data_IF_242785452849
#
_entry.id   IF_242785452849
#
_cell.length_a   1.000
_cell.length_b   1.000
_cell.length_c   1.000
_cell.angle_alpha   90.00
_cell.angle_beta   90.00
_cell.angle_gamma   90.00
#
_symmetry.space_group_name_H-M   'P 1'
#
loop_
_entity.id
_entity.type
_entity.pdbx_description
1 polymer ?
#
# COMPACT_ATOMS: atom_id res chain seq x y z
N UNK A 1 5.17 13.54 -11.80
CA UNK A 1 4.91 12.50 -13.67
C UNK A 1 5.61 12.79 -14.42
N UNK A 2 5.88 11.52 -14.85
CA UNK A 2 5.88 12.00 -16.90
C UNK A 2 4.42 11.87 -17.45
N UNK A 3 4.11 12.81 -18.35
CA UNK A 3 3.38 12.30 -18.98
C UNK A 3 3.78 13.12 -20.84
N UNK A 4 3.58 12.22 -21.76
CA UNK A 4 3.74 12.34 -22.83
C UNK A 4 2.34 13.17 -23.79
N UNK A 5 2.63 14.18 -24.42
CA UNK A 5 1.62 15.12 -24.89
C UNK A 5 1.88 15.00 -26.43
N UNK A 6 1.24 14.25 -27.65
CA UNK A 6 1.29 14.38 -28.92
C UNK A 6 0.11 14.77 -29.70
N UNK A 7 0.63 16.32 -29.84
CA UNK A 7 -0.51 16.74 -30.66
C UNK A 7 0.44 18.02 -32.01
N UNK A 8 -0.22 18.48 -32.72
CA UNK A 8 0.01 19.57 -33.47
C UNK A 8 -0.38 20.80 -33.30
N UNK A 9 -1.88 20.57 -33.10
CA UNK A 9 -1.96 22.04 -31.91
C UNK A 9 -1.60 22.94 -30.85
N UNK A 10 -0.57 23.75 -31.25
CA UNK A 10 -0.10 24.32 -30.24
C UNK A 10 -0.54 24.89 -29.36
N UNK A 11 -2.41 25.54 -29.40
CA UNK A 11 -3.06 25.92 -28.64
C UNK A 11 -3.89 25.22 -27.53
N UNK A 12 -4.24 23.57 -28.26
CA UNK A 12 -4.05 22.73 -27.03
C UNK A 12 -3.25 22.66 -26.08
N UNK A 13 -2.19 22.26 -27.04
CA UNK A 13 -0.81 21.83 -25.88
C UNK A 13 -0.29 22.51 -24.57
N UNK A 14 -0.71 24.25 -24.96
CA UNK A 14 -0.53 25.48 -24.09
C UNK A 14 -1.46 25.19 -23.02
N UNK A 15 -2.92 25.08 -23.02
CA UNK A 15 -4.17 25.05 -22.40
C UNK A 15 -3.59 23.24 -21.48
N UNK A 16 -3.12 22.34 -22.23
CA UNK A 16 -2.80 21.20 -21.67
C UNK A 16 -1.87 20.93 -20.37
N UNK A 17 -0.64 21.80 -20.71
CA UNK A 17 0.25 22.11 -19.88
C UNK A 17 -0.53 22.74 -18.81
N UNK A 18 -0.70 23.84 -18.89
CA UNK A 18 -1.26 24.43 -17.88
C UNK A 18 -2.19 23.82 -16.82
N UNK A 19 -3.53 22.96 -17.72
CA UNK A 19 -4.38 22.32 -16.50
C UNK A 19 -3.48 20.89 -15.84
N UNK A 20 -2.39 20.36 -17.16
CA UNK A 20 -1.94 19.38 -15.95
C UNK A 20 -1.06 19.78 -14.51
N UNK A 21 -0.23 21.06 -15.03
CA UNK A 21 0.44 21.94 -14.05
C UNK A 21 -0.12 22.43 -12.52
N UNK A 22 -1.57 22.46 -13.16
CA UNK A 22 -2.91 22.89 -11.90
C UNK A 22 -2.98 22.05 -11.03
N UNK A 23 -2.95 20.24 -11.54
CA UNK A 23 -3.12 18.99 -10.95
C UNK A 23 -1.90 18.82 -10.13
N UNK A 24 -0.69 19.24 -11.10
CA UNK A 24 1.15 18.60 -10.22
C UNK A 24 1.82 19.86 -10.67
N UNK A 25 1.84 20.20 -9.85
CA UNK A 25 3.03 21.44 -10.40
C UNK A 25 4.21 20.83 -10.93
N UNK A 26 4.87 19.85 -10.16
CA UNK A 26 6.16 19.01 -10.83
C UNK A 26 6.15 17.89 -11.77
N UNK A 27 4.72 18.09 -12.57
CA UNK A 27 4.21 17.18 -13.81
C UNK A 27 5.75 17.57 -14.36
N UNK A 28 6.66 16.61 -15.01
CA UNK A 28 7.57 16.15 -15.96
C UNK A 28 6.53 15.91 -18.03
N UNK A 29 6.36 17.28 -18.50
CA UNK A 29 5.55 16.83 -19.93
C UNK A 29 6.73 17.24 -20.57
N UNK A 30 6.46 16.22 -21.95
CA UNK A 30 7.22 15.92 -22.84
C UNK A 30 6.37 16.28 -24.11
N UNK A 31 6.62 16.88 -25.00
CA UNK A 31 5.49 17.54 -26.20
C UNK A 31 6.22 17.16 -27.48
N UNK A 32 5.83 15.94 -27.96
CA UNK A 32 6.27 15.74 -29.55
C UNK A 32 5.12 16.44 -30.56
N UNK A 33 5.64 16.73 -31.59
CA UNK A 33 4.36 16.81 -33.30
C UNK A 33 4.74 15.17 -33.66
N UNK A 34 3.83 14.62 -34.50
CA UNK A 34 4.23 13.29 -34.71
C UNK A 34 5.13 13.29 -35.82
N UNK A 35 6.38 13.88 -35.88
CA UNK A 35 7.95 13.94 -36.61
C UNK A 35 8.62 12.55 -36.01
N UNK A 36 9.62 11.40 -36.94
CA UNK A 36 9.83 10.75 -36.67
C UNK A 36 11.10 11.07 -35.56
N UNK A 37 11.64 12.03 -35.72
CA UNK A 37 12.95 12.73 -35.37
C UNK A 37 12.81 13.04 -33.76
N UNK A 38 11.70 13.94 -33.69
CA UNK A 38 11.15 13.62 -32.11
C UNK A 38 11.01 12.60 -31.55
N UNK A 39 10.00 11.86 -31.80
CA UNK A 39 9.81 10.40 -31.62
C UNK A 39 11.21 9.23 -31.17
N UNK A 40 12.03 9.81 -31.72
CA UNK A 40 13.06 8.96 -31.86
C UNK A 40 14.34 9.38 -30.25
N UNK A 41 13.41 10.93 -30.36
CA UNK A 41 14.15 11.11 -28.55
C UNK A 41 13.46 11.48 -27.75
N UNK A 42 12.58 10.85 -27.43
CA UNK A 42 11.47 10.71 -26.73
C UNK A 42 11.81 9.11 -26.22
N UNK A 43 12.45 8.26 -27.18
CA UNK A 43 12.68 6.72 -26.57
C UNK A 43 12.83 6.30 -25.38
N UNK A 44 14.30 6.94 -24.60
CA UNK A 44 14.87 6.51 -23.81
C UNK A 44 13.56 7.24 -22.28
N UNK A 45 13.04 8.16 -22.68
CA UNK A 45 11.27 8.91 -21.17
C UNK A 45 10.53 8.01 -21.71
N UNK A 46 10.07 7.04 -22.39
CA UNK A 46 8.89 5.82 -22.53
C UNK A 46 8.97 5.11 -21.49
N UNK A 47 9.68 4.75 -21.25
CA UNK A 47 9.64 3.69 -20.45
C UNK A 47 9.66 4.06 -19.05
N UNK A 48 9.23 5.33 -18.46
CA UNK A 48 8.90 5.78 -17.06
C UNK A 48 7.21 6.82 -17.44
N UNK A 49 6.75 6.63 -18.34
CA UNK A 49 5.55 7.48 -18.82
C UNK A 49 4.51 6.61 -18.12
N UNK A 50 3.94 8.13 -17.12
CA UNK A 50 2.63 7.67 -16.84
C UNK A 50 1.03 7.92 -17.39
N UNK A 51 1.37 8.44 -18.37
CA UNK A 51 -0.13 8.81 -19.20
C UNK A 51 0.47 9.56 -20.88
N UNK A 52 0.02 9.14 -21.84
CA UNK A 52 -0.17 9.48 -23.04
C UNK A 52 -1.19 10.53 -23.40
N UNK A 53 -1.01 11.49 -24.30
CA UNK A 53 -2.57 12.47 -24.81
C UNK A 53 -1.95 12.36 -25.94
N UNK A 54 -2.75 11.29 -26.73
CA UNK A 54 -2.74 11.79 -28.66
C UNK A 54 -3.67 12.54 -28.95
N UNK A 55 -3.04 14.00 -29.65
CA UNK A 55 -4.77 14.99 -29.48
C UNK A 55 -4.45 15.19 -31.22
N UNK A 56 -5.09 14.55 -32.44
CA UNK A 56 -4.81 14.83 -33.75
C UNK A 56 -6.05 15.60 -33.99
N UNK A 57 -5.52 17.04 -34.37
CA UNK A 57 -6.89 17.69 -35.54
C UNK A 57 -7.07 16.84 -36.63
N UNK A 58 -8.31 16.54 -37.08
CA UNK A 58 -9.34 15.74 -38.20
C UNK A 58 -8.74 16.11 -39.73
N UNK A 59 -7.67 16.63 -39.86
CA UNK A 59 -6.75 17.44 -40.93
C UNK A 59 -5.72 16.47 -41.29
N UNK A 60 -4.95 15.96 -40.38
CA UNK A 60 -3.66 15.82 -39.74
C UNK A 60 -3.39 14.57 -40.85
N UNK A 61 -3.67 13.31 -40.61
CA UNK A 61 -3.31 12.72 -41.59
C UNK A 61 -3.80 12.56 -43.23
N UNK A 62 -2.33 13.03 -43.87
CA UNK A 62 -2.09 13.21 -44.94
C UNK A 62 -2.07 12.31 -45.73
N UNK A 63 -1.27 11.58 -45.05
CA UNK A 63 -0.63 10.19 -46.00
C UNK A 63 -0.87 8.72 -44.90
N UNK A 64 -0.25 8.14 -45.28
CA UNK A 64 -1.01 6.40 -44.77
C UNK A 64 0.31 6.49 -44.05
N UNK A 65 1.96 6.84 -44.01
CA UNK A 65 2.93 6.61 -43.34
C UNK A 65 2.91 7.01 -41.89
N UNK A 66 2.44 8.24 -42.20
CA UNK A 66 2.05 9.11 -40.64
C UNK A 66 1.09 8.02 -39.74
N UNK A 67 0.35 7.26 -40.15
CA UNK A 67 -0.59 6.81 -39.38
C UNK A 67 -0.35 5.32 -39.11
N UNK A 68 0.63 4.73 -40.08
CA UNK A 68 1.32 3.33 -39.30
C UNK A 68 2.35 4.30 -37.81
N UNK A 69 3.00 4.93 -38.42
CA UNK A 69 4.10 5.45 -36.96
C UNK A 69 3.14 5.73 -35.89
N UNK A 70 1.77 6.09 -35.73
CA UNK A 70 1.35 6.60 -34.55
C UNK A 70 1.00 5.30 -34.09
N UNK A 71 0.28 3.96 -35.36
CA UNK A 71 0.03 2.70 -34.03
C UNK A 71 0.90 2.01 -34.09
N UNK A 72 2.32 2.49 -34.69
CA UNK A 72 3.35 1.23 -33.61
C UNK A 72 3.81 2.07 -32.31
N UNK A 73 3.62 3.73 -32.24
CA UNK A 73 3.80 4.11 -31.35
C UNK A 73 2.75 4.08 -29.94
N UNK A 74 1.35 3.69 -30.24
CA UNK A 74 0.70 3.58 -29.33
C UNK A 74 0.35 1.75 -29.59
N UNK A 75 1.01 0.91 -30.21
CA UNK A 75 1.67 0.01 -30.11
C UNK A 75 2.68 0.30 -28.95
N UNK A 76 3.38 0.30 -28.62
CA UNK A 76 4.95 0.56 -28.07
C UNK A 76 3.67 0.73 -26.30
N UNK A 77 3.44 1.60 -26.64
CA UNK A 77 2.82 2.14 -24.97
C UNK A 77 1.70 1.59 -24.11
N UNK A 78 1.18 0.72 -25.31
CA UNK A 78 0.12 -0.31 -24.65
C UNK A 78 1.20 -1.35 -24.31
N UNK A 79 2.51 -2.15 -24.95
CA UNK A 79 3.17 -2.66 -24.77
C UNK A 79 3.67 -2.46 -23.43
N UNK A 80 4.02 -1.50 -23.01
CA UNK A 80 4.30 -0.81 -21.60
C UNK A 80 3.36 -0.53 -20.84
N UNK A 81 2.17 -0.95 -20.82
CA UNK A 81 1.35 -0.76 -19.88
C UNK A 81 1.01 0.83 -19.48
N UNK A 82 1.37 1.44 -20.69
CA UNK A 82 1.22 3.26 -20.64
C UNK A 82 -0.63 3.25 -20.60
N UNK A 83 -1.11 4.21 -19.84
CA UNK A 83 -2.82 4.22 -20.32
C UNK A 83 -2.49 5.92 -21.60
N UNK A 84 -3.32 5.69 -22.98
CA UNK A 84 -3.13 6.55 -23.52
C UNK A 84 -4.43 7.27 -23.91
N UNK A 85 -4.68 8.61 -23.89
CA UNK A 85 -6.07 9.24 -23.82
C UNK A 85 -6.06 9.64 -25.89
N UNK A 86 -6.83 9.05 -26.64
CA UNK A 86 -6.98 10.10 -27.98
C UNK A 86 -8.00 10.52 -28.20
N UNK A 87 -8.24 11.68 -29.01
CA UNK A 87 -9.68 11.97 -29.90
C UNK A 87 -9.38 11.10 -31.00
N UNK A 88 -8.49 10.70 -31.58
CA UNK A 88 -8.03 10.20 -33.41
C UNK A 88 -8.95 8.49 -33.39
N UNK A 89 -10.16 8.51 -34.25
CA UNK A 89 -11.03 7.72 -34.31
C UNK A 89 -10.21 6.82 -35.43
N UNK A 90 -9.62 7.07 -36.15
CA UNK A 90 -8.60 5.82 -36.85
C UNK A 90 -8.07 4.86 -36.03
N UNK A 91 -6.99 5.22 -35.09
CA UNK A 91 -6.69 3.92 -34.43
C UNK A 91 -8.02 3.25 -33.39
N UNK A 92 -8.99 3.92 -33.49
CA UNK A 92 -10.48 3.05 -32.74
C UNK A 92 -10.72 2.04 -33.91
N UNK A 93 -10.09 2.10 -35.19
CA UNK A 93 -10.56 0.39 -35.83
C UNK A 93 -9.52 -0.44 -35.99
N UNK A 94 -8.36 0.11 -35.50
CA UNK A 94 -7.21 -1.35 -34.91
C UNK A 94 -8.12 -2.17 -33.83
N UNK A 95 -8.72 -3.17 -33.97
CA UNK A 95 -9.09 -4.11 -33.27
C UNK A 95 -7.87 -4.60 -31.80
N UNK A 96 -6.96 -4.23 -32.01
CA UNK A 96 -5.96 -4.35 -31.10
C UNK A 96 -6.13 -3.40 -29.70
N UNK A 97 -6.66 -2.40 -29.79
CA UNK A 97 -6.51 -0.92 -28.93
C UNK A 97 -7.84 -0.84 -27.89
N UNK A 98 -9.24 -2.04 -28.39
CA UNK A 98 -10.57 -1.73 -27.83
C UNK A 98 -10.45 -2.13 -26.46
N UNK A 99 -9.15 -2.83 -25.53
CA UNK A 99 -9.32 -2.63 -24.00
C UNK A 99 -9.16 -2.17 -23.43
N UNK A 100 -9.08 -2.19 -22.18
CA UNK A 100 -9.12 -0.74 -20.87
C UNK A 100 -7.59 -0.09 -21.30
N UNK A 101 -6.77 -0.17 -21.65
CA UNK A 101 -5.77 1.04 -22.04
C UNK A 101 -5.67 1.97 -22.68
N UNK A 102 -6.83 2.04 -23.75
CA UNK A 102 -6.85 3.19 -24.44
C UNK A 102 -8.51 3.96 -24.66
N UNK A 103 -8.69 5.33 -24.02
CA UNK A 103 -9.64 6.00 -23.85
C UNK A 103 -9.91 7.15 -25.13
N UNK A 104 -10.88 7.34 -25.73
CA UNK A 104 -11.29 7.88 -26.63
C UNK A 104 -11.94 9.21 -25.94
N UNK A 105 -11.52 10.41 -26.19
CA UNK A 105 -12.52 11.53 -26.00
C UNK A 105 -11.99 12.54 -26.63
N UNK A 106 -13.33 12.82 -27.34
CA UNK A 106 -13.14 13.83 -28.63
C UNK A 106 -13.27 15.07 -28.55
N UNK A 107 -13.33 15.61 -27.18
CA UNK A 107 -13.55 17.07 -27.05
C UNK A 107 -12.09 17.34 -25.70
N UNK A 108 -11.57 18.80 -25.66
CA UNK A 108 -10.75 19.13 -24.93
C UNK A 108 -11.03 19.28 -23.37
N UNK A 109 -12.38 19.68 -23.38
CA UNK A 109 -13.19 19.55 -22.09
C UNK A 109 -13.40 18.59 -21.38
N UNK A 110 -13.79 17.19 -21.92
CA UNK A 110 -13.75 15.62 -21.60
C UNK A 110 -12.44 15.43 -20.95
N UNK A 111 -11.63 15.68 -21.90
CA UNK A 111 -10.07 15.10 -21.78
C UNK A 111 -10.01 15.99 -20.03
N UNK A 112 -9.83 17.27 -19.89
CA UNK A 112 -9.64 17.99 -18.89
C UNK A 112 -10.72 17.24 -17.47
N UNK A 113 -11.92 16.91 -17.72
CA UNK A 113 -12.53 16.68 -17.09
C UNK A 113 -12.63 14.68 -16.45
N UNK A 114 -11.59 14.11 -17.88
CA UNK A 114 -11.26 13.37 -17.23
C UNK A 114 -10.08 13.08 -16.34
N UNK A 115 -9.01 13.76 -16.70
CA UNK A 115 -7.88 13.66 -16.16
C UNK A 115 -8.06 14.08 -14.66
N UNK A 116 -8.74 15.76 -14.48
CA UNK A 116 -9.17 15.87 -12.82
C UNK A 116 -10.20 14.81 -12.11
N UNK A 117 -10.71 13.87 -12.93
CA UNK A 117 -11.26 12.72 -11.75
C UNK A 117 -10.78 11.91 -11.99
N UNK A 118 -10.06 11.71 -12.83
CA UNK A 118 -9.07 10.11 -12.92
C UNK A 118 -7.17 10.36 -12.24
N UNK A 119 -7.01 11.79 -12.47
CA UNK A 119 -5.75 12.26 -12.11
C UNK A 119 -5.32 11.23 -10.66
N UNK A 120 -5.59 10.92 -9.63
CA UNK A 120 -5.44 10.56 -8.44
C UNK A 120 -5.52 8.64 -8.81
N UNK A 121 -6.25 7.94 -9.37
CA UNK A 121 -6.38 6.79 -9.65
C UNK A 121 -4.55 6.61 -10.40
N UNK A 122 -4.30 7.18 -11.62
CA UNK A 122 -3.61 7.35 -12.67
C UNK A 122 -2.04 7.39 -11.40
N UNK A 123 -1.90 7.99 -10.78
CA UNK A 123 -1.07 8.22 -9.27
C UNK A 123 -0.69 7.14 -8.53
N UNK A 124 -1.45 6.75 -8.41
CA UNK A 124 -1.58 5.31 -7.51
C UNK A 124 -1.03 4.23 -8.64
N UNK A 125 -1.33 3.66 -9.67
CA UNK A 125 -1.36 2.98 -10.53
C UNK A 125 0.05 3.05 -11.23
N UNK A 126 0.91 4.55 -11.40
CA UNK A 126 2.20 4.99 -11.46
C UNK A 126 3.06 4.73 -10.15
N UNK A 127 2.84 5.04 -9.48
CA UNK A 127 3.62 4.65 -8.39
C UNK A 127 3.96 3.11 -7.91
N UNK A 128 2.67 2.29 -7.56
CA UNK A 128 2.81 1.16 -7.65
C UNK A 128 3.55 0.76 -8.71
N UNK A 129 3.68 0.50 -9.83
CA UNK A 129 4.24 0.33 -11.05
C UNK A 129 5.84 0.26 -10.72
N UNK A 130 6.12 1.73 -10.21
CA UNK A 130 7.58 1.91 -10.25
C UNK A 130 8.24 1.17 -9.43
N UNK A 131 7.65 1.06 -8.16
CA UNK A 131 7.97 0.25 -6.73
C UNK A 131 8.06 -1.28 -7.39
N UNK A 132 7.04 -1.55 -7.89
CA UNK A 132 7.70 -3.05 -8.77
C UNK A 132 8.74 -2.96 -9.31
N UNK A 133 8.82 -2.42 -10.60
CA UNK A 133 9.93 -2.19 -11.22
C UNK A 133 11.25 -1.86 -10.22
N UNK A 134 10.98 -1.13 -9.50
CA UNK A 134 12.12 -0.66 -8.06
C UNK A 134 12.52 -2.13 -7.47
N UNK A 135 11.82 -2.99 -7.01
CA UNK A 135 12.29 -4.10 -6.02
C UNK A 135 12.58 -5.05 -7.70
N UNK A 136 11.91 -5.31 -8.58
CA UNK A 136 12.54 -5.88 -9.78
C UNK A 136 13.88 -5.97 -10.27
N UNK A 137 14.57 -4.49 -10.20
CA UNK A 137 15.85 -3.76 -10.79
C UNK A 137 16.97 -3.92 -9.42
N UNK A 138 16.19 -4.88 -8.22
CA UNK A 138 17.05 -4.58 -7.05
C UNK A 138 17.13 -6.29 -7.29
N UNK A 139 16.53 -7.03 -8.12
CA UNK A 139 16.49 -8.53 -7.85
C UNK A 139 15.29 -9.57 -6.85
N UNK A 140 14.81 -8.48 -6.54
CA UNK A 140 13.69 -8.90 -5.34
C UNK A 140 12.36 -9.39 -5.85
N UNK A 141 11.59 -10.52 -5.65
CA UNK A 141 10.44 -11.15 -5.83
C UNK A 141 9.63 -10.11 -5.27
N UNK A 142 8.55 -9.82 -5.84
CA UNK A 142 7.21 -9.25 -5.11
C UNK A 142 6.24 -10.67 -4.93
N UNK A 143 7.00 -10.99 -3.28
CA UNK A 143 5.97 -12.52 -2.89
C UNK A 143 5.73 -11.80 -1.33
N UNK A 144 5.10 -12.46 -1.02
CA UNK A 144 4.19 -12.07 0.52
C UNK A 144 6.01 -12.89 1.86
N UNK A 145 5.89 -13.93 0.72
CA UNK A 145 7.46 -14.28 1.72
C UNK A 145 8.58 -13.75 1.74
N UNK A 146 8.74 -13.03 0.74
CA UNK A 146 10.15 -12.17 0.53
C UNK A 146 9.72 -11.06 1.12
N UNK A 147 8.65 -10.19 1.50
CA UNK A 147 7.88 -9.04 2.47
C UNK A 147 8.61 -9.53 3.45
N UNK A 148 8.07 -10.91 4.47
CA UNK A 148 7.97 -10.99 5.41
C UNK A 148 9.33 -10.94 5.83
N UNK A 149 10.14 -11.74 5.25
CA UNK A 149 11.66 -11.71 5.24
C UNK A 149 12.62 -10.48 5.48
N UNK A 150 12.04 -9.47 4.55
CA UNK A 150 12.82 -8.18 4.62
C UNK A 150 12.15 -7.34 5.48
N UNK A 151 10.91 -8.07 6.51
CA UNK A 151 10.16 -7.34 7.55
C UNK A 151 11.12 -7.89 8.88
N UNK A 152 11.96 -9.19 8.48
CA UNK A 152 12.32 -9.65 9.50
C UNK A 152 13.72 -8.86 9.76
N UNK A 153 14.07 -8.87 8.47
CA UNK A 153 15.72 -8.12 8.32
C UNK A 153 15.53 -6.76 8.99
N UNK A 154 14.79 -6.08 8.99
CA UNK A 154 14.30 -4.35 9.46
C UNK A 154 14.73 -3.69 8.34
N UNK A 155 14.54 -3.96 7.21
CA UNK A 155 14.77 -3.44 5.96
C UNK A 155 13.64 -2.27 5.60
N UNK A 156 13.69 -1.42 5.87
CA UNK A 156 12.77 -0.20 5.96
C UNK A 156 12.52 0.08 4.82
N UNK A 157 13.54 0.58 3.91
CA UNK A 157 13.31 1.18 2.34
C UNK A 157 13.00 0.18 1.48
N UNK A 158 13.44 -1.50 2.17
CA UNK A 158 12.81 -2.19 0.91
C UNK A 158 11.18 -2.61 1.30
N UNK A 159 11.09 -2.24 2.29
CA UNK A 159 9.49 -3.07 3.17
C UNK A 159 8.74 -1.32 2.58
N UNK A 160 8.71 -0.52 2.36
CA UNK A 160 8.24 1.17 2.28
C UNK A 160 7.95 0.70 0.51
N UNK A 161 8.88 0.21 -0.56
CA UNK A 161 8.53 -0.27 -1.73
C UNK A 161 7.75 -1.38 -1.53
N UNK A 162 7.73 -2.62 -0.88
CA UNK A 162 6.36 -2.97 -0.94
C UNK A 162 4.86 -2.68 -0.64
N UNK A 163 4.78 -1.53 0.19
CA UNK A 163 3.63 -1.31 0.23
C UNK A 163 3.32 -0.38 -0.80
N UNK A 164 4.28 0.95 -1.42
CA UNK A 164 4.33 1.21 -2.52
C UNK A 164 3.25 0.46 -3.58
N UNK A 165 3.96 -0.80 -3.43
CA UNK A 165 3.79 -1.71 -4.60
C UNK A 165 2.63 -2.34 -4.62
N UNK A 166 1.37 -1.72 -3.56
CA UNK A 166 0.27 -2.10 -2.73
C UNK A 166 -0.08 -3.87 -2.71
N UNK A 167 1.66 -4.39 -2.07
CA UNK A 167 1.08 -5.63 -1.73
C UNK A 167 0.17 -6.17 -0.67
N UNK A 168 -0.64 -7.03 -0.18
CA UNK A 168 -1.55 -7.19 0.64
C UNK A 168 -1.31 -7.42 1.88
N UNK A 169 -1.69 -6.23 2.79
CA UNK A 169 -0.69 -5.97 4.42
C UNK A 169 -1.51 -7.20 5.09
N UNK A 170 -2.09 -8.17 4.39
CA UNK A 170 -2.62 -9.22 5.55
C UNK A 170 -1.98 -10.64 5.31
N UNK A 171 -1.58 -10.41 4.13
CA UNK A 171 -0.52 -11.26 3.92
C UNK A 171 0.32 -12.15 5.34
N UNK A 172 0.47 -13.02 5.18
CA UNK A 172 1.25 -14.44 5.90
C UNK A 172 2.75 -14.81 5.68
N UNK A 173 3.27 -15.08 6.79
CA UNK A 173 4.43 -15.83 6.37
C UNK A 173 4.48 -17.27 6.33
N UNK A 174 5.69 -17.71 6.19
CA UNK A 174 5.49 -19.68 5.71
C UNK A 174 5.19 -20.46 7.37
N UNK A 175 5.33 -19.95 7.94
CA UNK A 175 4.72 -20.10 9.38
C UNK A 175 3.12 -19.64 9.79
N UNK A 176 2.82 -19.52 8.91
CA UNK A 176 1.16 -18.94 9.03
C UNK A 176 1.18 -17.55 10.13
N UNK A 177 2.27 -16.87 10.38
CA UNK A 177 2.38 -15.52 11.42
C UNK A 177 1.74 -14.27 10.02
N UNK A 178 1.34 -13.80 10.54
CA UNK A 178 0.72 -12.20 10.05
C UNK A 178 1.95 -11.19 10.31
N UNK A 179 1.61 -10.41 8.60
CA UNK A 179 3.06 -9.27 8.83
C UNK A 179 2.95 -8.33 10.02
N UNK A 180 1.89 -7.81 10.57
CA UNK A 180 1.23 -7.13 11.76
C UNK A 180 2.00 -7.52 12.97
N UNK A 181 2.15 -9.06 13.28
CA UNK A 181 2.80 -9.85 14.27
C UNK A 181 4.22 -9.85 13.90
N UNK A 182 4.79 -10.07 12.81
CA UNK A 182 6.50 -9.69 12.27
C UNK A 182 6.49 -8.44 12.63
N UNK A 183 5.86 -7.68 12.37
CA UNK A 183 6.70 -6.10 12.53
C UNK A 183 6.51 -5.90 14.19
N UNK A 184 5.78 -6.05 14.87
CA UNK A 184 5.63 -5.92 16.37
C UNK A 184 6.71 -7.37 16.81
N UNK A 185 7.44 -8.46 16.59
CA UNK A 185 8.03 -9.01 16.90
C UNK A 185 9.53 -8.77 16.50
N UNK A 186 9.74 -7.48 15.74
CA UNK A 186 10.80 -6.47 15.42
C UNK A 186 10.93 -5.32 16.37
N UNK A 187 10.06 -4.61 16.95
CA UNK A 187 9.62 -3.08 17.93
C UNK A 187 9.82 -2.61 16.88
N UNK A 188 9.78 -2.92 15.53
CA UNK A 188 9.40 -1.39 14.83
C UNK A 188 8.19 -0.95 14.85
N UNK A 189 7.61 0.11 15.59
CA UNK A 189 6.93 0.65 15.79
C UNK A 189 6.43 1.70 14.59
N UNK A 190 7.10 2.58 13.31
CA UNK A 190 6.81 2.76 12.48
C UNK A 190 5.89 2.13 11.62
N UNK A 191 7.02 1.09 11.41
CA UNK A 191 6.30 0.26 10.55
C UNK A 191 5.14 -0.19 10.84
N UNK A 192 4.63 -0.85 12.38
CA UNK A 192 3.33 -1.09 12.68
C UNK A 192 2.03 -0.59 12.15
N UNK A 193 2.69 0.93 13.11
CA UNK A 193 1.96 2.28 12.12
C UNK A 193 1.25 1.97 10.42
N UNK A 194 2.37 2.47 9.76
CA UNK A 194 2.72 1.94 8.14
C UNK A 194 1.23 0.87 7.95
N UNK A 195 1.42 -0.16 8.22
CA UNK A 195 0.74 -1.67 7.68
C UNK A 195 -0.42 -1.60 8.64
N UNK A 196 -1.09 -1.15 9.68
CA UNK A 196 -1.99 -0.61 9.72
C UNK A 196 -2.93 0.63 8.93
N UNK A 197 -2.27 1.59 8.49
CA UNK A 197 -2.80 2.52 7.78
C UNK A 197 -3.01 1.83 6.49
N UNK A 198 -1.90 1.36 5.62
CA UNK A 198 -2.55 -0.11 4.59
C UNK A 198 -3.25 -0.81 4.86
N UNK A 199 -4.18 -0.87 6.17
CA UNK A 199 -5.37 -1.79 6.29
C UNK A 199 -4.65 -3.22 6.61
N UNK A 200 -4.20 -2.81 7.79
CA UNK A 200 -3.35 -5.08 8.06
C UNK A 200 -4.56 -5.13 9.14
N UNK A 201 -5.12 -6.10 9.22
CA UNK A 201 -5.99 -6.67 10.36
C UNK A 201 -5.52 -6.96 11.05
N UNK A 202 -6.24 -6.22 12.14
CA UNK A 202 -5.28 -5.95 13.95
C UNK A 202 -5.62 -6.88 14.52
N UNK A 203 -6.41 -7.81 14.37
CA UNK A 203 -7.21 -9.42 15.05
C UNK A 203 -6.68 -10.65 14.61
N UNK A 204 -5.85 -10.81 13.97
CA UNK A 204 -5.74 -11.82 12.98
C UNK A 204 -4.59 -12.68 14.07
N UNK A 205 -4.58 -13.67 14.33
CA UNK A 205 -3.72 -14.32 15.18
C UNK A 205 -2.72 -14.89 14.45
N UNK A 206 -1.64 -15.48 15.18
CA UNK A 206 -0.51 -16.28 14.14
C UNK A 206 -0.59 -17.78 14.32
N UNK A 207 -0.57 -18.28 13.33
CA UNK A 207 -0.78 -19.82 13.74
C UNK A 207 0.50 -20.48 14.41
N UNK A 208 1.70 -19.77 15.22
CA UNK A 208 2.52 -21.12 15.48
C UNK A 208 1.47 -20.47 17.14
N UNK A 209 1.36 -19.73 17.57
CA UNK A 209 0.89 -19.44 19.14
C UNK A 209 -0.17 -18.83 19.48
N UNK A 210 -1.15 -18.78 18.40
CA UNK A 210 -2.50 -18.27 18.53
C UNK A 210 -1.85 -16.76 18.77
N UNK A 211 -0.97 -16.12 18.80
CA UNK A 211 -0.77 -14.70 18.95
C UNK A 211 -1.47 -13.81 18.49
N UNK A 212 -2.23 -12.80 18.47
CA UNK A 212 -2.70 -11.48 17.98
C UNK A 212 -1.25 -10.54 18.27
N UNK A 213 -1.32 -9.22 17.68
CA UNK A 213 -0.45 -7.97 17.71
C UNK A 213 0.06 -8.02 18.59
N UNK A 214 -1.67 -7.67 19.56
CA UNK A 214 -1.18 -7.50 21.17
C UNK A 214 -0.79 -8.08 21.34
N UNK A 215 -0.52 -9.38 21.64
CA UNK A 215 -0.14 -10.44 22.31
C UNK A 215 1.33 -10.51 22.18
N UNK A 216 1.62 -10.36 21.27
CA UNK A 216 3.26 -10.52 20.91
C UNK A 216 3.81 -8.83 21.35
N UNK A 217 3.01 -7.94 21.20
CA UNK A 217 3.49 -6.41 21.96
C UNK A 217 3.38 -6.54 23.56
N UNK A 218 2.42 -7.34 24.18
CA UNK A 218 2.66 -7.46 25.66
C UNK A 218 3.51 -8.18 25.94
N UNK A 219 4.10 -9.40 25.13
CA UNK A 219 5.12 -10.78 25.62
C UNK A 219 6.51 -10.09 25.72
N UNK A 220 6.33 -9.04 24.48
CA UNK A 220 7.91 -8.45 24.26
C UNK A 220 8.15 -6.87 25.17
N UNK A 221 6.93 -6.77 25.99
CA UNK A 221 6.76 -5.79 26.86
C UNK A 221 6.87 -4.42 26.55
N UNK A 222 6.82 -4.42 24.78
CA UNK A 222 6.47 -3.34 24.31
C UNK A 222 5.69 -2.46 24.58
N UNK A 223 5.39 -1.21 25.66
CA UNK A 223 4.22 -0.80 25.82
C UNK A 223 4.17 0.76 25.00
N UNK A 224 4.87 1.25 23.89
CA UNK A 224 4.49 2.54 22.77
C UNK A 224 3.77 1.56 21.93
N UNK A 225 3.99 0.47 21.41
CA UNK A 225 3.41 -0.20 20.33
C UNK A 225 2.23 -0.93 20.98
N UNK A 226 2.16 -1.43 22.47
CA UNK A 226 0.85 -2.22 22.69
C UNK A 226 -0.59 -0.80 22.95
N UNK A 227 0.40 0.27 23.24
CA UNK A 227 -0.47 1.41 23.45
C UNK A 227 -1.13 1.64 22.07
N UNK A 228 -0.24 1.33 21.26
CA UNK A 228 -0.77 1.77 19.78
C UNK A 228 -2.25 1.24 19.38
N UNK A 229 -1.82 0.06 19.21
CA UNK A 229 -2.26 -1.02 19.15
C UNK A 229 -3.73 -1.04 19.62
N UNK A 230 -4.10 -0.85 21.24
CA UNK A 230 -4.89 -0.58 21.89
C UNK A 230 -5.70 0.95 21.32
N UNK A 231 -5.09 1.49 21.02
CA UNK A 231 -5.95 2.78 20.58
C UNK A 231 -6.32 2.91 19.01
N UNK A 232 -6.27 1.74 18.57
CA UNK A 232 -6.05 1.07 16.62
C UNK A 232 -7.13 -0.03 17.13
N UNK A 233 -7.93 -0.15 18.27
CA UNK A 233 -9.23 -0.93 18.14
C UNK A 233 -8.70 -2.39 18.14
N UNK A 234 -7.76 -2.63 19.12
CA UNK A 234 -7.33 -4.02 19.09
C UNK A 234 -8.27 -4.82 20.24
N UNK A 235 -8.79 -6.06 19.80
CA UNK A 235 -9.08 -6.93 21.22
C UNK A 235 -8.67 -7.48 22.13
N UNK A 236 -8.60 -7.18 23.36
CA UNK A 236 -7.84 -7.24 24.40
C UNK A 236 -8.03 -8.66 25.40
N UNK A 237 -9.30 -9.03 25.20
CA UNK A 237 -10.00 -10.25 25.47
C UNK A 237 -9.96 -11.71 24.84
N UNK A 238 -9.54 -11.71 23.94
CA UNK A 238 -9.01 -12.35 22.69
C UNK A 238 -7.80 -13.89 23.70
N UNK A 239 -7.95 -14.91 23.16
CA UNK A 239 -6.96 -15.68 24.04
C UNK A 239 -5.59 -16.89 22.84
N UNK A 240 -4.79 -16.99 22.90
CA UNK A 240 -3.96 -17.88 22.52
C UNK A 240 -4.19 -19.44 22.51
N UNK A 241 -3.35 -19.70 21.91
CA UNK A 241 -3.71 -21.55 21.70
C UNK A 241 -3.95 -22.25 23.11
N UNK A 242 -3.16 -21.78 24.04
CA UNK A 242 -2.56 -22.16 25.34
C UNK A 242 -4.08 -21.53 26.65
N UNK A 243 -4.97 -20.62 25.89
CA UNK A 243 -6.18 -20.29 26.87
C UNK A 243 -5.50 -18.70 27.33
N UNK A 244 -4.16 -18.10 27.01
CA UNK A 244 -3.52 -16.78 27.72
C UNK A 244 -4.24 -15.72 26.92
N UNK A 245 -4.99 -15.47 28.09
CA UNK A 245 -5.07 -13.70 27.58
C UNK A 245 -3.97 -12.69 27.72
N UNK A 246 -4.44 -11.72 27.38
CA UNK A 246 -3.19 -10.50 27.11
C UNK A 246 -2.98 -9.96 28.62
N UNK A 247 -4.06 -10.10 29.55
CA UNK A 247 -3.96 -9.71 30.90
C UNK A 247 -2.56 -11.10 31.25
N UNK A 248 -3.18 -11.83 31.25
CA UNK A 248 -2.18 -13.41 31.57
C UNK A 248 -0.89 -13.12 31.20
N UNK A 249 -0.80 -12.97 29.92
CA UNK A 249 0.45 -12.58 29.24
C UNK A 249 0.97 -11.68 30.07
N UNK A 250 0.72 -10.42 30.74
CA UNK A 250 1.02 -9.26 30.60
C UNK A 250 1.85 -9.28 32.16
N UNK A 251 1.17 -10.67 33.09
CA UNK A 251 1.49 -11.02 34.31
C UNK A 251 2.36 -11.66 34.56
N UNK A 252 2.14 -12.89 33.77
CA UNK A 252 3.28 -13.90 33.27
C UNK A 252 4.65 -13.20 33.12
N UNK A 253 4.84 -12.53 32.44
CA UNK A 253 6.03 -11.53 32.22
C UNK A 253 6.60 -10.49 33.17
N UNK A 254 5.61 -9.92 34.30
CA UNK A 254 5.89 -8.83 35.10
C UNK A 254 5.57 -7.63 34.40
N UNK A 255 4.84 -7.10 33.52
CA UNK A 255 4.92 -5.96 32.46
C UNK A 255 3.54 -5.51 33.21
N UNK A 256 4.24 -5.13 34.46
CA UNK A 256 3.06 -3.85 35.47
C UNK A 256 2.05 -2.62 34.69
N UNK A 257 3.50 -2.00 33.73
CA UNK A 257 2.63 -0.43 32.85
C UNK A 257 2.06 -1.27 31.59
N UNK A 258 2.13 -2.74 31.26
CA UNK A 258 1.43 -3.05 30.44
C UNK A 258 -0.17 -3.41 30.80
N UNK A 259 -0.35 -3.82 32.26
CA UNK A 259 -1.49 -4.59 32.92
C UNK A 259 -2.28 -3.48 33.06
N UNK A 260 -1.72 -2.36 33.61
CA UNK A 260 -2.59 -1.09 33.94
C UNK A 260 -3.18 -0.35 32.61
N UNK A 261 -2.53 -0.44 31.64
CA UNK A 261 -3.15 0.02 30.15
C UNK A 261 -3.81 -0.81 30.00
N UNK A 262 -3.61 -2.31 29.85
CA UNK A 262 -5.00 -3.43 29.38
C UNK A 262 -5.83 -3.36 29.90
N UNK A 263 -5.88 -3.24 31.67
CA UNK A 263 -6.97 -2.98 32.68
C UNK A 263 -7.67 -1.95 32.22
N UNK A 264 -6.81 -1.09 32.19
CA UNK A 264 -8.28 0.70 31.98
C UNK A 264 -8.97 0.47 30.79
N UNK A 265 -8.29 -0.14 29.51
CA UNK A 265 -9.20 -0.56 28.17
C UNK A 265 -10.01 -1.27 28.56
N UNK A 266 -10.56 -2.44 29.14
CA UNK A 266 -11.56 -3.00 29.13
C UNK A 266 -10.71 -4.74 29.12
N UNK A 267 -9.92 -4.97 29.33
CA UNK A 267 -9.03 -5.82 29.47
C UNK A 267 -9.80 -7.19 30.58
N UNK A 268 -10.49 -8.06 30.66
CA UNK A 268 -11.05 -8.70 31.73
C UNK A 268 -9.84 -9.62 32.30
N UNK A 269 -9.87 -9.08 33.68
CA UNK A 269 -8.34 -10.38 34.70
C UNK A 269 -9.18 -11.43 34.99
N UNK A 270 -10.38 -11.96 34.98
CA UNK A 270 -10.66 -13.15 35.16
C UNK A 270 -10.72 -14.35 33.55
N UNK A 271 -10.27 -13.78 32.86
CA UNK A 271 -10.30 -14.16 32.03
C UNK A 271 -9.78 -15.67 32.66
N UNK A 272 -9.44 -17.28 32.13
CA UNK A 272 -9.35 -18.49 32.82
C UNK A 272 -8.62 -18.62 31.67
N UNK A 273 -7.16 -19.16 32.16
CA UNK A 273 -6.06 -20.19 30.63
C UNK A 273 -6.95 -21.52 31.03
N UNK A 274 -6.03 -22.56 30.07
CA UNK A 274 -6.02 -23.97 30.32
C UNK A 274 -5.76 -24.60 31.34
N UNK A 275 -5.20 -23.95 32.48
CA UNK A 275 -4.86 -23.77 33.82
C UNK A 275 -5.93 -24.07 34.91
N UNK A 276 -7.21 -23.46 34.73
CA UNK A 276 -7.80 -22.45 34.64
C UNK A 276 -7.81 -21.80 35.87
N UNK A 277 -6.31 -20.85 35.63
CA UNK A 277 -5.76 -19.42 35.93
C UNK A 277 -6.13 -18.35 35.63
N UNK A 278 -6.54 -16.68 36.34
CA UNK A 278 -6.57 -16.07 35.65
C UNK A 278 -5.87 -15.32 35.86
N UNK A 279 -5.76 -14.13 35.05
CA UNK A 279 -4.64 -12.93 35.10
C UNK A 279 -4.54 -12.76 36.79
N UNK A 280 -5.71 -12.01 37.65
CA UNK A 280 -5.70 -12.08 39.04
C UNK A 280 -5.43 -12.91 39.93
N UNK A 281 -5.40 -14.15 39.34
CA UNK A 281 -5.34 -15.23 40.18
C UNK A 281 -3.64 -15.38 40.29
N UNK A 282 -3.26 -15.28 39.16
CA UNK A 282 -1.64 -15.38 38.97
C UNK A 282 -0.99 -14.53 39.73
N UNK A 283 -1.35 -13.15 39.50
CA UNK A 283 -1.02 -12.02 40.22
C UNK A 283 -0.72 -12.08 41.82
N UNK A 284 -1.96 -13.00 42.47
CA UNK A 284 -1.79 -13.35 43.64
C UNK A 284 -1.11 -14.20 44.28
N UNK A 285 -1.28 -15.70 43.55
CA UNK A 285 -0.98 -16.83 44.04
C UNK A 285 0.89 -16.42 43.89
N UNK A 286 1.11 -15.88 43.01
CA UNK A 286 2.83 -15.41 42.53
C UNK A 286 3.00 -13.89 43.48
N UNK A 287 2.12 -13.44 44.44
CA UNK A 287 2.38 -12.04 45.40
C UNK A 287 3.10 -10.87 44.62
N UNK A 288 2.24 -10.64 42.87
CA UNK A 288 2.69 -9.57 42.54
C UNK A 288 1.98 -8.43 43.09
N UNK A 289 2.05 -8.02 44.24
CA UNK A 289 1.44 -7.07 44.91
C UNK A 289 1.11 -5.66 43.91
N UNK A 290 1.78 -4.98 43.30
CA UNK A 290 0.86 -4.10 42.89
C UNK A 290 0.68 -4.56 41.66
N UNK A 291 0.94 -5.00 40.81
CA UNK A 291 -0.67 -5.44 39.65
C UNK A 291 -1.69 -6.20 40.48
N UNK A 292 -1.69 -6.99 41.40
CA UNK A 292 -2.77 -6.99 42.10
C UNK A 292 -3.79 -5.66 42.77
N UNK A 293 -3.01 -4.81 42.70
CA UNK A 293 -4.17 -3.79 43.34
C UNK A 293 -4.39 -2.67 42.31
N UNK A 294 -3.32 -3.06 40.86
CA UNK A 294 -3.99 -2.11 39.56
C UNK A 294 -5.22 -3.29 38.77
N UNK A 295 -4.87 -4.59 39.22
CA UNK A 295 -6.49 -5.56 38.68
C UNK A 295 -7.59 -5.54 39.56
N UNK A 296 -7.28 -5.32 40.92
CA UNK A 296 -8.66 -5.46 41.98
C UNK A 296 -9.97 -4.51 41.66
N UNK A 297 -9.72 -3.68 40.65
CA UNK A 297 -11.29 -2.73 40.36
C UNK A 297 -11.87 -2.83 39.21
N UNK A 298 -10.97 -4.13 38.62
CA UNK A 298 -11.66 -4.91 37.38
C UNK A 298 -11.95 -6.62 37.61
N UNK A 299 -11.64 -6.55 38.64
CA UNK A 299 -11.65 -8.38 39.29
C UNK A 299 -13.38 -8.44 39.55
N UNK A 300 -13.97 -9.35 38.98
CA UNK A 300 -15.47 -9.76 39.68
C UNK A 300 -15.12 -10.97 40.73
N UNK A 301 -15.87 -10.36 42.12
CA UNK A 301 -15.94 -11.82 42.76
C UNK A 301 -17.11 -12.98 42.35
#
# INVERSE_FOLDING_TARGET
MNFLLMSNDVVFISKMIEEIKKCEEGALILTTDFQEESLLNVKTSIDNLSLCIIYSSPSVYKTVEESTLLASVVGYLFASNTSVITNDRQLAYHTLFTNDGVQFLNDDKKIFSYLKKQYRQINLKNDRRMARKELMMKGIPFTPDCFCQYIAKNKTEICNLFLEAEIDPNSRDEFGTPLLNIAVRNDNEDFVKKLLDAGAKINESSEDRGYTAVMDAVWRGNYEITKLLIERGAELNTISKEGQSNLVLAVGADRVKICEILAKNGADPDIKDQMGMSAYGYATLFKKTEIVEILKPYHKE
#
